data_IF_228226188673
#
_entry.id   IF_228226188673
#
_cell.length_a   1.000
_cell.length_b   1.000
_cell.length_c   1.000
_cell.angle_alpha   90.00
_cell.angle_beta   90.00
_cell.angle_gamma   90.00
#
_symmetry.space_group_name_H-M   'P 1'
#
loop_
_entity.id
_entity.type
_entity.pdbx_description
1 polymer ?
#
# COMPACT_ATOMS: atom_id res chain seq x y z
N UNK A 1 -20.35 90.72 -26.80
CA UNK A 1 -18.61 90.13 -27.08
C UNK A 1 -18.23 88.66 -26.63
N UNK A 2 -18.77 87.73 -27.34
CA UNK A 2 -18.88 86.40 -27.07
C UNK A 2 -17.47 85.43 -26.42
N UNK A 3 -17.37 84.80 -25.71
CA UNK A 3 -16.46 83.80 -25.34
C UNK A 3 -16.94 82.79 -24.26
N UNK A 4 -17.15 81.61 -26.00
CA UNK A 4 -17.58 80.02 -25.66
C UNK A 4 -16.77 79.53 -24.69
N UNK A 5 -17.14 79.15 -23.51
CA UNK A 5 -16.32 78.22 -22.63
C UNK A 5 -16.52 77.12 -23.47
N UNK A 6 -15.68 75.67 -23.68
CA UNK A 6 -15.01 74.36 -23.76
C UNK A 6 -15.40 74.03 -22.82
N UNK A 7 -16.47 73.13 -22.36
CA UNK A 7 -16.64 72.19 -21.10
C UNK A 7 -15.56 70.83 -21.79
N UNK A 8 -14.12 70.55 -20.68
CA UNK A 8 -13.50 69.23 -21.08
C UNK A 8 -14.38 68.34 -20.14
N UNK A 9 -14.77 67.20 -20.97
CA UNK A 9 -15.27 65.81 -20.54
C UNK A 9 -14.09 64.89 -20.01
N UNK A 10 -13.44 65.13 -18.66
CA UNK A 10 -12.50 64.05 -18.20
C UNK A 10 -13.38 62.93 -18.29
N UNK A 11 -13.05 61.54 -19.05
CA UNK A 11 -13.52 60.58 -18.82
C UNK A 11 -12.51 59.77 -18.11
N UNK A 12 -12.67 58.77 -16.77
CA UNK A 12 -12.44 58.28 -16.10
C UNK A 12 -12.37 56.96 -16.55
N UNK A 13 -11.47 56.94 -17.07
CA UNK A 13 -11.18 55.37 -17.41
C UNK A 13 -10.64 54.70 -15.98
N UNK A 14 -11.61 54.24 -14.93
CA UNK A 14 -11.34 52.83 -14.40
C UNK A 14 -10.81 51.84 -14.65
N UNK A 15 -9.40 51.61 -14.60
CA UNK A 15 -8.27 50.50 -14.85
C UNK A 15 -9.01 49.84 -13.55
N UNK A 16 -9.60 48.72 -13.99
CA UNK A 16 -10.11 47.47 -12.90
C UNK A 16 -9.16 46.49 -13.37
N UNK A 17 -7.86 46.67 -12.34
CA UNK A 17 -7.08 45.89 -12.43
C UNK A 17 -7.83 44.70 -11.39
N UNK A 18 -8.41 43.64 -12.24
CA UNK A 18 -8.68 42.33 -11.65
C UNK A 18 -6.91 41.79 -11.88
N UNK A 19 -6.95 41.50 -10.36
CA UNK A 19 -5.75 40.51 -10.13
C UNK A 19 -6.25 39.18 -10.23
N UNK A 20 -5.65 38.91 -10.99
CA UNK A 20 -5.56 37.27 -11.50
C UNK A 20 -5.13 36.99 -10.37
N UNK A 21 -5.78 36.40 -8.85
CA UNK A 21 -4.99 35.72 -7.57
C UNK A 21 -4.63 34.16 -8.75
N UNK A 22 -3.03 34.55 -8.84
CA UNK A 22 -2.20 33.78 -9.65
C UNK A 22 -2.66 31.96 -8.91
N UNK A 23 -3.20 31.38 -9.53
CA UNK A 23 -3.27 30.08 -9.06
C UNK A 23 -2.37 29.18 -8.38
N UNK A 24 -2.44 29.24 -6.89
CA UNK A 24 -0.90 28.24 -6.65
C UNK A 24 -1.24 26.42 -6.68
N UNK A 25 -0.35 25.97 -6.84
CA UNK A 25 -0.33 24.71 -7.50
C UNK A 25 -0.75 24.08 -6.37
N UNK A 26 -1.44 23.27 -6.11
CA UNK A 26 -1.61 22.29 -4.99
C UNK A 26 -0.60 21.51 -4.98
N UNK A 27 0.34 20.98 -3.85
CA UNK A 27 1.08 20.09 -4.27
C UNK A 27 0.53 18.88 -3.32
N UNK A 28 0.92 17.39 -3.64
CA UNK A 28 0.16 16.35 -3.21
C UNK A 28 1.81 15.49 -3.15
N UNK A 29 1.91 15.17 -1.54
CA UNK A 29 3.41 14.11 -1.65
C UNK A 29 2.37 12.77 -2.25
N UNK A 30 3.27 11.83 -2.69
CA UNK A 30 3.13 10.71 -2.97
C UNK A 30 3.70 10.00 -2.65
N UNK A 31 4.14 9.16 -1.45
CA UNK A 31 5.12 8.31 -0.64
C UNK A 31 5.03 6.66 -0.94
N UNK A 32 5.71 6.50 -1.09
CA UNK A 32 5.84 4.76 -1.31
C UNK A 32 7.06 4.21 -1.63
N UNK A 33 7.24 2.60 -1.53
CA UNK A 33 8.92 1.94 -2.21
C UNK A 33 8.97 2.18 -3.71
N UNK A 34 9.77 3.51 -4.00
CA UNK A 34 10.24 3.83 -5.06
C UNK A 34 11.55 2.42 -5.55
N UNK A 35 12.17 2.02 -4.58
CA UNK A 35 13.02 0.99 -4.43
C UNK A 35 13.05 0.39 -3.59
N UNK A 36 13.67 -0.89 -3.37
CA UNK A 36 13.84 -2.08 -2.97
C UNK A 36 12.58 -3.34 -3.06
N UNK A 37 12.59 -4.03 -2.40
CA UNK A 37 12.19 -5.67 -3.06
C UNK A 37 10.91 -5.08 -3.49
N UNK A 38 10.22 -4.43 -3.09
CA UNK A 38 8.94 -4.63 -3.12
C UNK A 38 8.10 -2.71 -4.04
N UNK A 39 9.00 -2.48 -4.85
CA UNK A 39 9.20 -1.64 -5.42
C UNK A 39 7.71 -1.79 -6.49
N UNK A 40 7.96 -2.76 -7.05
CA UNK A 40 6.24 -2.85 -7.97
C UNK A 40 4.62 -2.27 -7.56
N UNK A 41 4.88 -2.39 -6.36
CA UNK A 41 3.45 -1.44 -5.37
C UNK A 41 3.83 -0.50 -5.09
N UNK A 42 5.09 0.32 -4.97
CA UNK A 42 5.03 1.61 -5.68
C UNK A 42 4.49 2.35 -7.01
N UNK A 43 5.04 1.60 -7.63
CA UNK A 43 4.95 2.04 -9.54
C UNK A 43 3.39 1.36 -9.52
N UNK A 44 2.58 0.67 -8.81
CA UNK A 44 1.13 1.09 -8.87
C UNK A 44 0.76 2.18 -8.37
N UNK A 45 0.83 2.55 -7.26
CA UNK A 45 0.82 3.64 -6.36
C UNK A 45 0.87 5.07 -6.98
N UNK A 46 1.80 5.07 -7.35
CA UNK A 46 2.69 6.06 -8.36
C UNK A 46 1.25 5.96 -9.72
N UNK A 47 1.35 5.41 -10.60
CA UNK A 47 0.90 5.25 -11.71
C UNK A 47 -0.54 5.91 -11.06
N UNK A 48 -1.43 5.10 -10.63
CA UNK A 48 -2.54 5.84 -10.10
C UNK A 48 -2.87 7.16 -9.62
N UNK A 49 -1.97 7.62 -8.77
CA UNK A 49 -1.68 8.84 -8.14
C UNK A 49 -1.41 9.25 -9.68
N UNK A 50 -0.69 9.38 -10.38
CA UNK A 50 -0.63 10.41 -11.72
C UNK A 50 -1.74 10.63 -12.61
N UNK A 51 -2.53 9.40 -12.74
CA UNK A 51 -3.46 9.25 -13.55
C UNK A 51 -4.63 10.43 -13.31
N UNK A 52 -4.47 9.87 -12.09
CA UNK A 52 -5.85 10.90 -10.71
C UNK A 52 -5.52 12.19 -11.05
N UNK A 53 -4.12 12.95 -11.30
CA UNK A 53 -3.59 13.99 -11.23
C UNK A 53 -4.38 14.73 -12.43
N UNK A 54 -3.58 13.84 -13.18
CA UNK A 54 -4.34 14.25 -15.01
C UNK A 54 -5.60 14.51 -14.76
N UNK A 55 -6.12 13.68 -15.10
CA UNK A 55 -7.53 13.57 -15.36
C UNK A 55 -8.11 14.94 -14.36
N UNK A 56 -8.35 15.14 -13.05
CA UNK A 56 -8.28 16.29 -12.39
C UNK A 56 -7.84 17.93 -13.14
N UNK A 57 -6.72 17.72 -13.47
CA UNK A 57 -6.15 18.33 -14.07
C UNK A 57 -6.71 18.85 -15.63
N UNK A 58 -6.98 18.06 -16.16
CA UNK A 58 -7.61 18.15 -17.64
C UNK A 58 -9.14 18.73 -17.76
N UNK A 59 -9.71 18.74 -16.48
CA UNK A 59 -11.04 19.05 -15.97
C UNK A 59 -10.84 20.54 -14.96
N UNK A 60 -9.62 21.09 -15.66
CA UNK A 60 -9.28 22.36 -14.78
C UNK A 60 -8.94 22.68 -13.34
N UNK A 61 -8.32 21.59 -12.73
CA UNK A 61 -7.81 21.71 -11.37
C UNK A 61 -8.62 21.43 -10.26
N UNK A 62 -8.47 22.10 -9.07
CA UNK A 62 -9.75 22.29 -7.88
C UNK A 62 -9.63 23.60 -8.03
N UNK A 63 -10.63 24.26 -7.60
CA UNK A 63 -10.76 25.86 -7.82
C UNK A 63 -10.56 26.50 -8.83
N UNK A 64 -9.33 25.84 -9.91
CA UNK A 64 -8.86 26.74 -10.58
C UNK A 64 -6.98 26.50 -10.29
N UNK A 65 -6.97 25.95 -9.33
CA UNK A 65 -5.61 25.78 -9.01
C UNK A 65 -4.91 24.13 -9.49
N UNK A 66 -4.07 23.86 -10.08
CA UNK A 66 -3.48 22.31 -10.67
C UNK A 66 -3.01 21.87 -9.23
N UNK A 67 -3.11 20.60 -9.65
CA UNK A 67 -2.64 19.42 -8.90
C UNK A 67 -0.85 19.43 -9.23
N UNK A 68 -0.37 18.89 -8.62
CA UNK A 68 1.60 18.88 -8.41
C UNK A 68 2.17 17.29 -7.50
N UNK A 69 2.23 16.13 -8.18
CA UNK A 69 3.09 15.32 -7.50
C UNK A 69 4.03 15.57 -6.88
N UNK A 70 4.76 15.23 -5.64
CA UNK A 70 6.13 15.28 -5.24
C UNK A 70 6.05 13.75 -4.80
N UNK A 71 7.09 13.09 -5.56
CA UNK A 71 7.48 11.62 -5.61
C UNK A 71 8.40 11.69 -4.24
N UNK A 72 8.00 10.58 -3.06
CA UNK A 72 8.88 10.06 -1.90
C UNK A 72 9.19 9.14 -2.05
N UNK A 73 10.77 8.13 -1.57
CA UNK A 73 10.80 7.16 -1.91
C UNK A 73 11.18 6.84 -0.43
N UNK A 74 10.28 5.75 0.53
CA UNK A 74 10.18 5.16 1.94
C UNK A 74 10.86 3.48 2.09
N UNK A 75 11.08 3.38 0.45
CA UNK A 75 11.44 1.90 0.19
C UNK A 75 11.46 0.70 1.19
N UNK A 76 9.57 1.30 2.06
CA UNK A 76 8.95 0.28 3.12
C UNK A 76 10.01 -0.21 4.39
N UNK A 77 10.93 0.96 4.15
CA UNK A 77 12.08 1.15 5.52
C UNK A 77 11.03 1.88 6.74
N UNK A 78 10.88 1.46 7.76
CA UNK A 78 10.23 2.61 9.08
C UNK A 78 11.45 3.92 9.12
N UNK A 79 12.35 3.71 9.16
CA UNK A 79 13.37 4.61 9.56
C UNK A 79 13.62 6.06 8.17
N UNK A 80 13.57 5.40 7.03
CA UNK A 80 13.45 6.19 5.81
C UNK A 80 11.97 6.35 5.94
N UNK A 81 10.84 6.33 6.06
CA UNK A 81 9.50 6.68 6.31
C UNK A 81 9.35 7.77 7.18
N UNK A 82 10.27 7.62 8.38
CA UNK A 82 10.39 8.95 9.12
C UNK A 82 11.03 9.93 8.75
N UNK A 83 11.88 10.21 7.82
CA UNK A 83 13.07 10.95 7.21
C UNK A 83 12.00 11.42 6.27
N UNK A 84 11.37 10.53 5.65
CA UNK A 84 10.55 11.23 4.51
C UNK A 84 9.41 11.95 4.97
N UNK A 85 8.92 11.86 6.03
CA UNK A 85 7.53 12.08 6.73
C UNK A 85 8.25 13.68 6.90
N UNK A 86 9.20 13.35 7.55
CA UNK A 86 10.02 15.18 8.11
C UNK A 86 10.29 16.53 7.04
N UNK A 87 10.48 15.39 5.99
CA UNK A 87 10.78 16.17 4.57
C UNK A 87 9.67 16.60 3.81
N UNK A 88 8.69 16.07 3.66
CA UNK A 88 7.24 16.38 3.47
C UNK A 88 7.01 17.60 4.56
N UNK A 89 6.95 17.31 5.83
CA UNK A 89 6.82 18.95 6.73
C UNK A 89 7.82 20.04 6.11
N UNK A 90 8.90 19.95 6.12
CA UNK A 90 9.71 21.08 5.38
C UNK A 90 9.57 21.64 4.29
N UNK A 91 9.08 20.77 3.61
CA UNK A 91 8.57 21.15 1.94
C UNK A 91 7.24 21.61 1.98
N UNK A 92 6.78 22.02 3.22
CA UNK A 92 5.32 22.59 3.13
C UNK A 92 4.39 22.10 2.65
N UNK A 93 4.27 20.66 2.41
CA UNK A 93 2.91 19.72 1.78
C UNK A 93 2.31 19.46 2.61
N UNK A 94 0.56 19.56 2.65
CA UNK A 94 -0.22 19.39 3.29
C UNK A 94 -1.13 18.11 3.43
N UNK A 95 -1.08 17.64 2.05
CA UNK A 95 -1.58 16.62 1.34
C UNK A 95 -0.57 15.40 1.22
N UNK A 96 -0.98 14.11 1.94
CA UNK A 96 -0.29 12.71 1.39
C UNK A 96 -1.06 11.78 1.07
N UNK A 97 -0.56 11.02 -0.03
CA UNK A 97 -0.68 9.44 -1.03
C UNK A 97 -0.07 8.87 -0.24
N UNK A 98 0.23 7.48 0.48
CA UNK A 98 1.13 7.01 1.32
C UNK A 98 0.73 7.04 2.58
N UNK A 99 1.29 6.61 3.19
CA UNK A 99 3.14 5.14 2.92
C UNK A 99 2.41 3.36 2.64
N UNK A 100 2.57 2.98 1.74
CA UNK A 100 2.56 1.83 1.36
C UNK A 100 2.26 0.64 2.23
N UNK A 101 3.85 0.70 2.50
CA UNK A 101 3.70 -0.68 3.86
C UNK A 101 3.31 0.14 5.05
N UNK A 102 2.52 -1.16 5.85
CA UNK A 102 2.44 -0.84 7.04
C UNK A 102 2.87 -0.50 8.34
N UNK A 103 4.72 -0.92 8.48
CA UNK A 103 5.89 -0.72 9.14
C UNK A 103 5.86 1.00 8.91
N UNK A 104 6.02 1.13 7.25
CA UNK A 104 6.45 2.71 7.24
C UNK A 104 5.19 3.99 7.62
N UNK A 105 4.14 3.30 7.56
CA UNK A 105 3.06 4.27 7.54
C UNK A 105 2.63 4.56 8.82
N UNK A 106 2.87 3.56 9.84
CA UNK A 106 2.87 3.64 11.17
C UNK A 106 3.65 4.95 11.75
N UNK A 107 4.92 4.77 11.78
CA UNK A 107 5.40 6.56 12.25
C UNK A 107 5.31 7.46 11.75
N UNK A 108 5.27 7.86 10.13
CA UNK A 108 5.49 8.78 9.56
C UNK A 108 4.13 9.06 9.55
N UNK A 109 2.79 8.18 9.77
CA UNK A 109 1.43 8.63 10.61
C UNK A 109 1.44 9.66 12.00
N UNK A 110 2.40 9.29 12.78
CA UNK A 110 2.16 10.22 14.17
C UNK A 110 3.16 11.59 13.73
N UNK A 111 3.73 11.50 12.56
CA UNK A 111 4.46 12.76 12.62
C UNK A 111 3.31 14.21 11.85
N UNK A 112 2.25 13.40 10.65
CA UNK A 112 1.63 13.78 10.23
C UNK A 112 0.24 14.35 10.94
N UNK A 113 -0.09 13.35 12.07
CA UNK A 113 -1.01 14.19 13.21
C UNK A 113 -0.67 15.27 13.80
N UNK A 114 0.46 14.98 14.27
CA UNK A 114 0.88 16.04 15.05
C UNK A 114 1.19 17.56 14.07
N UNK A 115 1.49 17.19 13.03
CA UNK A 115 1.75 18.91 12.15
C UNK A 115 0.30 19.37 11.21
N UNK A 116 -0.79 18.64 11.41
CA UNK A 116 -1.90 18.68 10.59
C UNK A 116 -1.68 18.47 9.35
N UNK A 117 -1.28 17.30 8.79
CA UNK A 117 -1.01 16.57 7.39
C UNK A 117 -1.96 15.49 7.50
N UNK A 118 -2.95 16.20 6.48
CA UNK A 118 -3.62 14.78 5.52
C UNK A 118 -2.71 14.14 5.15
N UNK A 119 -3.00 12.50 5.61
CA UNK A 119 -2.52 11.25 4.77
C UNK A 119 -3.29 10.27 4.60
N UNK A 120 -3.40 9.76 3.53
CA UNK A 120 -4.48 8.47 2.77
C UNK A 120 -3.76 7.46 2.27
N UNK A 121 -3.46 6.30 3.08
CA UNK A 121 -2.84 5.16 2.40
C UNK A 121 -4.16 4.64 1.77
N UNK A 122 -3.74 3.63 0.52
CA UNK A 122 -4.23 3.33 -0.39
C UNK A 122 -4.20 1.38 -0.03
N UNK A 123 -3.07 1.40 0.56
CA UNK A 123 -2.26 -0.12 0.60
C UNK A 123 -1.54 -0.81 2.44
N UNK A 124 -1.82 0.03 2.87
CA UNK A 124 -1.80 -0.24 4.73
C UNK A 124 -2.80 -0.34 5.08
N UNK A 125 -2.50 -2.13 5.36
CA UNK A 125 -4.09 -2.81 5.83
C UNK A 125 -3.73 -3.01 7.36
N UNK A 126 -2.57 -3.42 8.08
CA UNK A 126 -2.75 -3.20 9.46
C UNK A 126 -3.56 -2.49 10.34
N UNK A 127 -4.66 -2.73 11.16
CA UNK A 127 -5.63 -2.33 11.69
C UNK A 127 -5.52 -1.25 12.68
N UNK A 128 -4.37 -0.95 13.75
CA UNK A 128 -3.69 -0.39 14.39
C UNK A 128 -3.81 1.34 13.93
N UNK A 129 -3.30 1.46 12.56
CA UNK A 129 -3.18 2.65 11.46
C UNK A 129 -4.27 3.58 11.67
N UNK A 130 -5.64 3.51 11.67
CA UNK A 130 -6.52 3.67 11.90
C UNK A 130 -7.69 3.71 12.94
N UNK A 131 -6.83 2.75 14.11
CA UNK A 131 -7.40 2.69 15.27
C UNK A 131 -7.07 3.49 16.67
N UNK A 132 -6.06 4.46 16.36
CA UNK A 132 -5.53 5.37 17.48
C UNK A 132 -5.95 6.33 17.82
N UNK A 133 -7.16 7.06 16.92
CA UNK A 133 -7.86 7.91 17.07
C UNK A 133 -7.33 9.46 16.65
N UNK A 134 -6.45 8.67 15.63
CA UNK A 134 -6.47 10.19 14.55
C UNK A 134 -7.27 10.57 13.44
N UNK A 135 -7.14 12.11 13.35
CA UNK A 135 -8.29 12.58 12.28
C UNK A 135 -8.16 12.35 11.17
N UNK A 136 -6.60 12.88 10.97
CA UNK A 136 -5.83 13.37 9.70
C UNK A 136 -5.29 11.94 8.34
N UNK A 137 -5.10 10.76 9.10
CA UNK A 137 -4.99 9.33 8.86
C UNK A 137 -5.92 8.83 8.86
N UNK A 138 -6.07 8.31 7.48
CA UNK A 138 -7.38 7.62 6.61
C UNK A 138 -6.68 6.18 5.87
N UNK A 139 -7.48 6.06 5.34
CA UNK A 139 -7.28 4.49 4.81
C UNK A 139 -8.46 3.90 3.58
N UNK A 140 -8.25 3.72 2.33
CA UNK A 140 -9.30 3.49 1.64
C UNK A 140 -9.17 1.70 0.85
N UNK A 141 -7.78 1.19 1.70
CA UNK A 141 -8.12 -0.54 1.22
C UNK A 141 -9.23 -1.22 2.80
N UNK A 142 -8.63 -2.25 2.66
CA UNK A 142 -9.27 -3.60 3.95
C UNK A 142 -8.58 -3.72 4.65
N UNK A 143 -8.96 -4.06 5.79
CA UNK A 143 -8.35 -4.48 6.89
C UNK A 143 -7.81 -5.77 7.35
N UNK A 144 -6.41 -5.72 7.72
CA UNK A 144 -6.46 -7.54 7.92
C UNK A 144 -7.05 -8.36 9.25
N UNK A 145 -7.57 -7.40 9.77
CA UNK A 145 -8.90 -7.98 10.63
C UNK A 145 -9.72 -8.90 9.89
N UNK A 146 -10.41 -8.33 8.94
CA UNK A 146 -11.33 -9.02 8.17
C UNK A 146 -10.48 -10.10 6.98
N UNK A 147 -8.86 -9.69 6.43
CA UNK A 147 -8.41 -10.72 5.94
C UNK A 147 -7.50 -11.99 6.39
N UNK A 148 -7.54 -11.73 7.71
CA UNK A 148 -6.64 -12.99 8.77
C UNK A 148 -7.91 -13.86 9.15
N UNK A 149 -9.06 -13.42 9.29
CA UNK A 149 -10.21 -14.63 9.98
C UNK A 149 -10.94 -15.45 8.27
N UNK A 150 -10.74 -14.24 7.47
CA UNK A 150 -11.37 -14.83 5.86
C UNK A 150 -10.35 -15.87 5.52
N UNK A 151 -8.85 -16.04 5.85
CA UNK A 151 -8.02 -16.89 5.11
C UNK A 151 -7.77 -18.01 6.44
N UNK A 152 -7.93 -17.62 7.28
CA UNK A 152 -8.48 -19.15 8.84
C UNK A 152 -9.92 -19.84 8.17
N UNK A 153 -10.74 -19.17 7.70
CA UNK A 153 -12.19 -19.73 7.63
C UNK A 153 -11.60 -20.48 6.28
N UNK A 154 -11.19 -20.00 5.49
CA UNK A 154 -10.87 -21.14 3.97
C UNK A 154 -10.03 -22.12 4.39
N UNK A 155 -8.58 -22.01 5.35
CA UNK A 155 -8.17 -23.12 5.40
C UNK A 155 -8.93 -23.98 6.07
N UNK A 156 -9.85 -23.85 7.03
CA UNK A 156 -10.18 -24.65 7.88
C UNK A 156 -11.76 -25.52 6.94
N UNK A 157 -11.82 -24.95 6.32
CA UNK A 157 -13.39 -25.37 5.88
C UNK A 157 -13.29 -26.11 4.07
N UNK A 158 -12.14 -25.73 3.60
CA UNK A 158 -11.92 -25.71 2.17
C UNK A 158 -10.24 -26.76 1.79
N UNK A 159 -9.18 -26.22 2.79
CA UNK A 159 -7.98 -27.08 2.58
C UNK A 159 -8.42 -28.23 3.82
N UNK A 160 -8.82 -27.88 4.79
CA UNK A 160 -8.34 -29.11 6.50
C UNK A 160 -6.91 -29.83 6.12
N UNK A 161 -5.96 -29.00 6.39
CA UNK A 161 -4.83 -29.70 6.73
C UNK A 161 -4.91 -30.03 8.08
N UNK A 162 -3.72 -31.50 8.50
CA UNK A 162 -3.54 -31.86 9.76
C UNK A 162 -2.46 -31.27 10.16
N UNK A 163 -1.13 -30.83 9.88
CA UNK A 163 -0.33 -30.06 10.48
C UNK A 163 -0.15 -28.68 9.72
N UNK A 164 0.08 -27.45 10.78
CA UNK A 164 -0.02 -26.08 9.84
C UNK A 164 1.44 -25.32 10.60
N UNK A 165 1.74 -24.74 9.65
CA UNK A 165 2.77 -24.12 9.97
C UNK A 165 2.40 -22.80 10.25
N UNK A 166 2.61 -21.60 10.86
CA UNK A 166 2.69 -20.37 10.34
C UNK A 166 3.54 -19.23 10.63
N UNK A 167 4.21 -18.50 9.35
CA UNK A 167 5.51 -18.10 9.03
C UNK A 167 5.27 -16.95 9.29
N UNK A 168 6.02 -15.04 9.40
CA UNK A 168 6.19 -14.30 9.30
C UNK A 168 7.26 -13.74 8.99
N UNK A 169 7.49 -12.59 8.41
CA UNK A 169 8.58 -11.92 7.61
C UNK A 169 9.11 -10.67 9.25
N UNK A 170 8.37 -10.78 9.83
CA UNK A 170 8.58 -9.76 11.24
C UNK A 170 7.93 -8.65 11.30
N UNK A 171 7.85 -7.82 9.61
CA UNK A 171 7.01 -6.51 9.74
C UNK A 171 5.72 -6.30 9.95
N UNK A 172 5.36 -5.84 10.55
CA UNK A 172 3.88 -5.07 11.02
C UNK A 172 2.56 -5.83 10.61
N UNK A 173 2.78 -5.77 9.01
CA UNK A 173 1.59 -6.51 8.22
C UNK A 173 1.86 -7.99 8.24
N UNK A 174 2.64 -8.66 7.54
CA UNK A 174 3.09 -9.13 7.91
C UNK A 174 2.88 -10.71 9.24
N UNK A 175 3.21 -10.20 10.21
CA UNK A 175 3.24 -10.74 11.64
C UNK A 175 1.73 -10.74 12.67
N UNK A 176 1.28 -9.23 12.08
CA UNK A 176 0.03 -9.04 12.43
C UNK A 176 -0.96 -10.05 11.31
N UNK A 177 -0.77 -10.06 10.35
CA UNK A 177 -1.82 -10.63 9.52
C UNK A 177 -1.20 -12.31 9.97
N UNK A 178 -0.48 -12.84 10.10
CA UNK A 178 -0.35 -13.78 10.40
C UNK A 178 -0.21 -14.27 11.52
N UNK A 179 -0.97 -13.46 12.35
CA UNK A 179 -1.09 -13.58 14.09
C UNK A 179 -3.13 -13.74 14.10
N UNK A 180 -3.67 -13.12 12.88
CA UNK A 180 -4.36 -12.85 13.10
C UNK A 180 -4.93 -14.01 12.26
N UNK A 181 -4.48 -15.05 11.59
CA UNK A 181 -4.83 -15.97 10.60
C UNK A 181 -4.21 -17.16 11.94
N UNK A 182 -3.29 -17.40 12.59
CA UNK A 182 -3.11 -18.39 13.89
C UNK A 182 -4.54 -17.98 14.68
N UNK A 183 -4.81 -17.03 15.37
CA UNK A 183 -6.17 -17.40 16.05
C UNK A 183 -7.36 -17.64 15.41
N UNK A 184 -7.60 -17.00 14.66
CA UNK A 184 -8.62 -18.01 13.60
C UNK A 184 -8.35 -19.48 13.58
N UNK A 185 -7.16 -19.93 13.08
CA UNK A 185 -6.99 -21.54 13.54
C UNK A 185 -7.00 -22.22 14.75
N UNK A 186 -6.88 -21.44 15.38
CA UNK A 186 -6.65 -22.12 16.74
C UNK A 186 -8.12 -22.06 17.29
N UNK A 187 -8.96 -21.39 17.44
CA UNK A 187 -10.58 -21.08 17.57
C UNK A 187 -11.07 -21.82 17.15
N UNK A 188 -10.65 -22.23 15.46
CA UNK A 188 -11.15 -23.52 14.80
C UNK A 188 -11.13 -24.91 15.00
N UNK A 189 -9.93 -24.75 16.02
CA UNK A 189 -9.51 -26.05 16.63
C UNK A 189 -8.20 -27.07 15.83
N UNK A 190 -7.62 -26.33 14.56
CA UNK A 190 -7.04 -26.88 13.73
C UNK A 190 -5.37 -26.99 14.19
N UNK A 191 -4.28 -27.53 14.18
CA UNK A 191 -3.57 -28.24 14.97
C UNK A 191 -2.39 -27.12 14.22
N UNK A 192 -1.92 -25.98 14.93
CA UNK A 192 -0.85 -25.07 14.68
C UNK A 192 0.31 -25.36 14.88
N UNK A 193 1.02 -26.21 14.46
CA UNK A 193 2.66 -26.84 15.00
C UNK A 193 3.75 -25.95 15.67
N UNK A 194 3.92 -24.96 14.66
CA UNK A 194 4.62 -24.15 15.28
C UNK A 194 3.96 -22.27 14.44
N UNK A 195 4.60 -21.38 15.10
CA UNK A 195 4.49 -19.93 14.80
C UNK A 195 5.76 -19.38 15.08
N UNK A 196 6.38 -19.01 13.95
CA UNK A 196 7.71 -18.50 13.65
C UNK A 196 8.18 -17.53 12.53
N UNK A 197 9.08 -16.70 12.54
CA UNK A 197 9.33 -15.45 12.06
C UNK A 197 10.98 -15.26 11.30
N UNK A 198 10.50 -15.50 10.11
CA UNK A 198 11.48 -15.38 9.40
C UNK A 198 12.77 -13.98 9.03
N UNK A 199 13.41 -13.31 8.63
CA UNK A 199 13.92 -11.85 8.59
C UNK A 199 13.74 -11.53 7.00
N UNK A 200 12.87 -10.50 7.08
CA UNK A 200 12.55 -9.85 5.51
C UNK A 200 14.45 -9.48 5.25
N UNK A 201 14.22 -10.02 3.64
CA UNK A 201 15.16 -9.83 3.15
C UNK A 201 16.25 -10.99 2.90
N UNK A 202 15.86 -11.52 3.69
CA UNK A 202 17.13 -13.15 3.60
C UNK A 202 16.34 -13.71 1.93
N UNK A 203 17.46 -14.72 1.87
CA UNK A 203 17.59 -15.61 0.82
C UNK A 203 17.63 -16.56 0.91
N UNK A 204 18.31 -17.18 2.08
CA UNK A 204 18.55 -18.41 2.47
C UNK A 204 17.35 -19.04 3.54
N UNK A 205 16.34 -19.50 3.43
CA UNK A 205 15.33 -20.33 4.30
C UNK A 205 15.54 -21.77 4.72
N UNK A 206 16.55 -22.50 4.44
CA UNK A 206 17.26 -23.79 4.39
C UNK A 206 16.60 -24.60 5.79
N UNK A 207 16.85 -23.43 6.80
CA UNK A 207 16.92 -23.89 8.44
C UNK A 207 15.28 -24.10 8.26
N UNK A 208 14.40 -23.04 7.82
CA UNK A 208 12.46 -22.96 7.64
C UNK A 208 12.62 -24.24 7.16
N UNK A 209 13.09 -24.37 5.82
CA UNK A 209 12.54 -25.82 5.15
C UNK A 209 12.74 -27.23 5.50
N UNK A 210 14.05 -27.51 5.96
CA UNK A 210 14.29 -28.67 6.84
C UNK A 210 13.36 -28.76 8.33
N UNK A 211 12.93 -27.83 8.80
CA UNK A 211 12.13 -27.74 10.45
C UNK A 211 10.90 -28.11 9.46
N UNK A 212 10.01 -27.19 8.05
CA UNK A 212 8.82 -28.17 7.58
C UNK A 212 8.72 -29.36 7.51
N UNK A 213 10.13 -29.80 6.86
CA UNK A 213 10.21 -31.57 6.82
C UNK A 213 10.18 -32.43 7.93
N UNK A 214 10.80 -31.54 9.08
CA UNK A 214 10.81 -32.20 10.33
C UNK A 214 10.18 -32.66 10.80
N UNK A 215 9.27 -31.16 11.18
CA UNK A 215 7.61 -31.57 11.73
C UNK A 215 6.57 -32.35 10.94
N UNK A 216 6.68 -32.69 9.51
CA UNK A 216 5.83 -33.38 8.86
C UNK A 216 4.52 -32.16 8.15
N UNK A 217 4.93 -30.80 7.88
CA UNK A 217 3.86 -29.99 7.72
C UNK A 217 3.83 -29.66 6.54
N UNK A 218 2.44 -29.83 6.16
CA UNK A 218 1.58 -30.53 5.01
C UNK A 218 1.04 -28.72 4.49
N UNK A 219 0.76 -27.90 5.32
CA UNK A 219 0.24 -26.96 4.89
C UNK A 219 0.86 -25.43 6.26
N UNK A 220 1.63 -24.61 4.77
CA UNK A 220 2.01 -22.99 5.76
C UNK A 220 0.73 -21.87 4.96
N UNK A 221 0.82 -21.15 6.38
CA UNK A 221 0.52 -19.52 5.74
C UNK A 221 1.54 -18.90 6.29
N UNK A 222 1.96 -17.95 5.30
CA UNK A 222 2.97 -17.01 5.04
C UNK A 222 2.39 -15.69 5.58
N UNK A 223 2.81 -14.81 6.17
CA UNK A 223 1.96 -13.44 6.53
C UNK A 223 3.41 -12.61 6.04
N UNK A 224 3.59 -11.77 4.63
CA UNK A 224 4.42 -11.06 4.13
C UNK A 224 4.25 -10.68 3.07
N UNK A 225 5.71 -10.22 1.77
CA UNK A 225 5.84 -10.20 0.59
C UNK A 225 6.10 -11.33 -0.37
N UNK A 226 5.95 -11.07 -1.24
CA UNK A 226 6.35 -11.79 -2.79
C UNK A 226 8.19 -12.45 -2.67
N UNK A 227 8.89 -11.54 -2.01
CA UNK A 227 10.16 -11.27 -2.35
C UNK A 227 10.46 -12.96 -1.64
N UNK A 228 10.44 -13.13 -0.20
CA UNK A 228 10.40 -13.82 0.27
C UNK A 228 9.94 -15.54 0.23
N UNK A 229 8.91 -15.11 0.08
CA UNK A 229 7.52 -16.22 -0.49
C UNK A 229 8.11 -17.01 -1.31
N UNK A 230 8.39 -16.05 -2.65
CA UNK A 230 9.13 -17.20 -3.77
C UNK A 230 10.06 -17.74 -3.23
N UNK A 231 11.25 -17.23 -2.52
CA UNK A 231 12.39 -17.91 -1.98
C UNK A 231 12.20 -19.11 -1.75
N UNK A 232 10.67 -19.35 -0.49
CA UNK A 232 10.80 -20.10 0.10
C UNK A 232 9.81 -21.33 -0.79
N UNK A 233 9.25 -21.17 -1.56
CA UNK A 233 8.58 -21.94 -2.29
C UNK A 233 9.62 -22.51 -3.11
N UNK A 234 10.43 -22.06 -3.54
CA UNK A 234 11.42 -22.60 -4.92
C UNK A 234 12.31 -23.60 -4.13
N UNK A 235 12.69 -22.87 -2.57
CA UNK A 235 13.57 -23.60 -2.00
C UNK A 235 13.10 -25.14 -1.59
N UNK A 236 11.54 -25.14 -0.78
CA UNK A 236 10.56 -26.30 -0.02
C UNK A 236 10.29 -27.10 -1.44
N UNK A 237 10.48 -26.71 -2.80
CA UNK A 237 10.08 -27.61 -4.04
C UNK A 237 11.64 -28.50 -4.26
N UNK A 238 12.85 -27.72 -3.94
CA UNK A 238 14.02 -28.01 -4.64
C UNK A 238 14.04 -29.17 -3.42
N UNK A 239 13.67 -29.32 -2.17
CA UNK A 239 13.72 -29.92 -0.83
C UNK A 239 12.72 -31.13 -1.36
N UNK A 240 12.04 -31.23 -2.22
CA UNK A 240 11.10 -32.28 -2.62
C UNK A 240 9.81 -32.29 -1.64
N UNK A 241 9.76 -31.38 -0.57
CA UNK A 241 7.97 -30.62 -0.29
C UNK A 241 7.19 -30.28 -0.89
N UNK A 242 5.99 -31.34 -0.02
CA UNK A 242 4.83 -31.03 -1.09
C UNK A 242 3.56 -30.06 -0.40
N UNK A 243 4.37 -29.57 0.34
CA UNK A 243 3.74 -28.67 1.08
C UNK A 243 2.41 -27.74 0.95
N UNK A 244 1.78 -27.24 0.93
CA UNK A 244 0.66 -26.53 0.56
C UNK A 244 1.11 -25.27 0.94
N UNK A 245 1.21 -24.01 0.17
CA UNK A 245 1.21 -22.76 0.90
C UNK A 245 0.28 -21.75 0.71
N UNK A 246 -0.22 -20.90 1.48
CA UNK A 246 -0.64 -19.76 1.20
C UNK A 246 -0.39 -18.32 1.92
N UNK A 247 -0.37 -17.67 0.91
CA UNK A 247 -0.06 -16.17 1.90
C UNK A 247 -1.28 -14.73 1.43
N UNK A 248 -0.96 -13.84 1.80
CA UNK A 248 -1.92 -12.56 1.60
C UNK A 248 -1.88 -11.57 0.64
N UNK A 249 -2.23 -10.44 0.07
CA UNK A 249 -2.14 -10.18 -1.09
C UNK A 249 -0.82 -9.59 -1.28
N UNK A 250 -0.29 -9.01 -0.56
CA UNK A 250 1.85 -8.72 -0.56
C UNK A 250 1.94 -9.76 -1.11
N UNK A 251 1.99 -10.95 -1.32
CA UNK A 251 2.52 -12.20 -2.14
C UNK A 251 1.69 -12.30 -3.73
N UNK A 252 1.07 -11.97 -3.95
CA UNK A 252 -0.30 -12.10 -5.13
C UNK A 252 0.61 -10.59 -6.14
N UNK A 253 2.07 -10.87 -6.53
CA UNK A 253 2.50 -10.22 -7.33
C UNK A 253 3.12 -10.54 -8.08
N UNK A 254 3.03 -10.38 -9.90
CA UNK A 254 3.53 -11.09 -11.08
C UNK A 254 5.26 -11.57 -10.84
N UNK A 255 5.97 -10.74 -9.90
CA UNK A 255 7.45 -10.84 -9.79
C UNK A 255 7.63 -12.24 -9.08
N UNK A 256 6.81 -12.80 -7.98
CA UNK A 256 6.84 -13.73 -7.78
C UNK A 256 6.79 -15.01 -8.27
N UNK A 257 6.24 -15.14 -9.92
CA UNK A 257 6.32 -15.93 -10.68
C UNK A 257 7.97 -15.97 -11.50
N UNK A 258 8.37 -14.57 -11.59
CA UNK A 258 9.74 -14.50 -11.76
C UNK A 258 10.87 -14.86 -10.49
N UNK A 259 10.03 -15.07 -9.64
CA UNK A 259 11.20 -15.88 -8.28
C UNK A 259 11.22 -17.21 -8.39
N UNK A 260 10.03 -17.28 -8.36
CA UNK A 260 9.50 -18.83 -7.59
C UNK A 260 9.35 -20.16 -9.43
N UNK A 261 8.91 -19.45 -9.97
CA UNK A 261 8.80 -20.27 -11.29
C UNK A 261 7.71 -21.05 -10.96
N UNK A 262 7.59 -22.56 -11.82
CA UNK A 262 6.71 -23.26 -11.54
C UNK A 262 6.48 -23.92 -10.24
N UNK A 263 7.60 -23.72 -9.26
CA UNK A 263 7.02 -23.42 -7.58
C UNK A 263 6.21 -22.92 -6.84
N UNK A 264 5.67 -21.78 -7.54
CA UNK A 264 4.45 -21.18 -7.21
C UNK A 264 3.28 -21.88 -7.25
N UNK A 265 3.46 -22.78 -8.47
CA UNK A 265 2.05 -23.33 -8.79
C UNK A 265 1.23 -24.25 -7.34
N UNK A 266 0.25 -23.92 -7.66
CA UNK A 266 -0.56 -24.14 -6.21
C UNK A 266 -0.71 -23.16 -5.17
N UNK A 267 0.18 -22.04 -5.39
CA UNK A 267 -0.22 -20.98 -4.26
C UNK A 267 -1.09 -20.49 -4.11
N UNK A 268 -1.72 -20.71 -2.73
CA UNK A 268 -2.89 -20.09 -2.18
C UNK A 268 -2.95 -18.42 -1.94
N UNK A 269 -3.72 -17.68 -2.30
CA UNK A 269 -3.81 -16.03 -1.80
C UNK A 269 -4.72 -16.12 -1.57
N UNK A 270 -4.89 -14.84 -0.36
CA UNK A 270 -5.86 -13.98 0.08
C UNK A 270 -6.15 -12.49 -0.45
N UNK A 271 -6.87 -12.01 -1.49
CA UNK A 271 -7.27 -10.77 -2.12
C UNK A 271 -8.38 -10.12 -1.88
N UNK A 272 -8.22 -8.92 -2.18
CA UNK A 272 -9.49 -7.93 -2.34
C UNK A 272 -10.32 -8.31 -3.65
N UNK A 273 -11.44 -7.69 -3.46
CA UNK A 273 -12.26 -7.80 -4.55
C UNK A 273 -11.51 -7.10 -5.66
N UNK A 274 -11.61 -7.93 -7.16
CA UNK A 274 -11.05 -6.97 -8.10
C UNK A 274 -11.91 -6.04 -8.95
N UNK A 275 -11.66 -5.29 -8.50
CA UNK A 275 -12.15 -3.63 -8.75
C UNK A 275 -12.30 -3.06 -10.22
N UNK A 276 -10.98 -4.24 -10.88
CA UNK A 276 -10.69 -3.95 -11.99
C UNK A 276 -11.63 -4.50 -13.08
N UNK A 277 -12.93 -5.26 -12.58
CA UNK A 277 -13.94 -5.79 -13.02
C UNK A 277 -14.99 -4.60 -13.20
N UNK A 278 -15.44 -4.07 -12.10
CA UNK A 278 -15.91 -3.33 -12.09
C UNK A 278 -16.62 -2.24 -12.64
N UNK A 279 -17.73 -2.67 -13.85
CA UNK A 279 -18.04 -1.36 -14.73
C UNK A 279 -17.83 0.04 -14.62
N UNK A 280 -18.40 0.16 -13.44
CA UNK A 280 -17.82 2.07 -13.21
C UNK A 280 -16.42 2.42 -13.47
N UNK A 281 -15.41 1.27 -13.01
CA UNK A 281 -13.80 1.43 -12.94
C UNK A 281 -13.65 1.43 -14.81
N UNK A 282 -13.90 0.98 -15.52
CA UNK A 282 -13.55 0.72 -17.17
C UNK A 282 -12.84 1.51 -17.66
N UNK A 283 -13.16 2.93 -17.41
CA UNK A 283 -12.39 3.94 -17.88
C UNK A 283 -10.98 4.49 -17.18
N UNK A 284 -10.96 4.08 -16.04
CA UNK A 284 -9.85 4.23 -15.59
C UNK A 284 -8.41 3.42 -15.62
N UNK A 285 -9.28 2.03 -15.53
CA UNK A 285 -8.33 0.87 -15.95
C UNK A 285 -8.14 0.69 -17.54
N UNK A 286 -8.66 1.49 -17.98
CA UNK A 286 -8.26 1.48 -19.90
C UNK A 286 -7.48 2.67 -19.59
N UNK A 287 -7.37 3.53 -19.27
CA UNK A 287 -6.36 5.09 -19.28
C UNK A 287 -5.38 4.93 -18.44
N UNK A 288 -4.75 3.49 -17.31
CA UNK A 288 -3.99 3.21 -16.57
C UNK A 288 -3.22 2.35 -17.63
N UNK A 289 -3.61 1.42 -18.15
CA UNK A 289 -3.06 0.45 -19.64
C UNK A 289 -2.94 0.64 -20.62
N UNK A 290 -3.48 2.16 -20.95
CA UNK A 290 -2.87 2.66 -22.49
C UNK A 290 -1.31 3.58 -22.28
#
# INVERSE_FOLDING_TARGET
MNMKGKALLAGCIALVMSSAALAEDIKIAVVGAMSGPVAQYGDQEFTGAEQAVADINAKGGIKGNKLQIVKYDDACDPKQAVAVANKVVNDGIKYVIGHLCSSSTQPASDIYEDEGILMITPAATAPELTARGYKLILRTTGLDSDQGPTAAKYILDKVKPQRIAVVHDKQQYGEGLARAVQDGLKKGGANVVFFDGITAGEKDFSTLVARLKKEDIDFVYYGGYHPEMGQILRQARAAGLKTQFMGPEGVANVSLSNIAGESAEGLLVTKPKNYDQVPANKPIVDAIKA
#
